data_IF_052272288417
#
_entry.id   IF_052272288417
#
_cell.length_a   1.000
_cell.length_b   1.000
_cell.length_c   1.000
_cell.angle_alpha   90.00
_cell.angle_beta   90.00
_cell.angle_gamma   90.00
#
_symmetry.space_group_name_H-M   'P 1'
#
loop_
_entity.id
_entity.type
_entity.pdbx_description
1 polymer ?
#
# COMPACT_ATOMS: atom_id res chain seq x y z
N UNK A 1 15.09 13.29 9.30
CA UNK A 1 14.33 12.31 10.52
C UNK A 1 15.41 11.24 10.39
N UNK A 2 15.34 10.04 11.47
CA UNK A 2 16.36 9.32 11.01
C UNK A 2 15.77 8.41 10.52
N UNK A 3 14.58 8.12 9.88
CA UNK A 3 14.30 7.05 9.12
C UNK A 3 13.84 7.12 7.35
N UNK A 4 15.16 8.97 7.38
CA UNK A 4 15.38 8.99 6.18
C UNK A 4 16.77 8.51 5.97
N UNK A 5 17.75 7.97 6.70
CA UNK A 5 18.87 7.35 7.54
C UNK A 5 18.92 6.56 6.23
N UNK A 6 18.28 5.52 6.23
CA UNK A 6 18.12 4.43 5.66
C UNK A 6 18.08 4.73 3.81
N UNK A 7 18.78 4.17 2.91
CA UNK A 7 18.75 4.49 1.33
C UNK A 7 17.60 3.92 0.71
N UNK A 8 16.70 3.69 0.35
CA UNK A 8 16.25 2.86 -0.44
C UNK A 8 15.90 3.49 -1.70
N UNK A 9 16.47 2.60 -2.99
CA UNK A 9 16.16 2.61 -4.24
C UNK A 9 15.04 3.70 -4.41
N UNK A 10 15.91 4.29 -5.28
CA UNK A 10 14.78 5.72 -5.90
C UNK A 10 14.18 5.35 -7.07
N UNK A 11 12.60 5.79 -6.93
CA UNK A 11 11.65 5.89 -7.98
C UNK A 11 12.17 6.58 -9.04
N UNK A 12 12.29 6.76 -10.26
CA UNK A 12 12.52 7.82 -10.97
C UNK A 12 11.20 8.82 -11.24
N UNK A 13 11.46 10.09 -10.97
CA UNK A 13 10.33 10.91 -11.17
C UNK A 13 10.47 12.31 -12.12
N UNK A 14 9.68 12.85 -12.54
CA UNK A 14 10.08 13.93 -12.93
C UNK A 14 8.92 15.35 -12.70
N UNK A 15 9.28 16.28 -12.68
CA UNK A 15 8.51 17.65 -12.31
C UNK A 15 7.24 17.38 -13.41
N UNK A 16 6.04 18.14 -13.12
CA UNK A 16 4.95 18.23 -14.44
C UNK A 16 5.19 19.71 -14.41
N UNK A 17 5.72 19.98 -15.88
CA UNK A 17 5.76 21.20 -16.55
C UNK A 17 4.80 21.64 -17.32
N UNK A 18 3.69 21.04 -17.83
CA UNK A 18 2.78 21.28 -18.53
C UNK A 18 1.34 19.91 -18.15
N UNK A 19 0.59 20.47 -19.30
CA UNK A 19 -0.80 19.31 -18.88
C UNK A 19 -0.64 18.29 -19.39
N UNK A 20 -1.10 16.57 -18.74
CA UNK A 20 -1.12 16.12 -19.11
C UNK A 20 -2.36 15.44 -18.73
N UNK A 21 -2.69 13.63 -20.12
CA UNK A 21 -3.85 13.64 -19.46
C UNK A 21 -3.76 12.03 -19.11
N UNK A 22 -4.33 11.40 -18.62
CA UNK A 22 -4.41 10.24 -18.43
C UNK A 22 -5.82 9.24 -18.13
N UNK A 23 -6.10 8.27 -17.66
CA UNK A 23 -7.02 8.20 -17.94
C UNK A 23 -7.71 7.89 -15.81
N UNK A 24 -6.60 7.35 -15.39
CA UNK A 24 -6.27 7.67 -14.09
C UNK A 24 -5.33 8.21 -13.34
N UNK A 25 -5.64 9.36 -11.88
CA UNK A 25 -4.51 10.10 -11.85
C UNK A 25 -4.67 9.34 -9.87
N UNK A 26 -3.62 8.94 -9.45
CA UNK A 26 -3.18 8.52 -8.32
C UNK A 26 -2.60 9.63 -7.55
N UNK A 27 -3.28 10.54 -6.43
CA UNK A 27 -2.70 11.37 -5.48
C UNK A 27 -2.29 10.68 -4.58
N UNK A 28 -0.90 10.89 -4.49
CA UNK A 28 -0.05 10.64 -2.96
C UNK A 28 0.76 9.18 -3.49
N UNK A 29 2.12 9.05 -3.31
CA UNK A 29 3.04 7.72 -3.28
C UNK A 29 3.21 7.17 -2.12
N UNK A 30 2.36 7.28 -1.36
CA UNK A 30 2.98 6.33 -0.06
C UNK A 30 2.62 4.88 -0.36
N UNK A 31 2.57 3.89 0.53
CA UNK A 31 1.96 2.21 0.57
C UNK A 31 0.65 2.27 -0.63
N UNK A 32 -0.30 3.04 0.37
CA UNK A 32 -1.46 3.02 -0.34
C UNK A 32 -1.42 3.67 -1.97
N UNK A 33 -1.09 4.57 -2.62
CA UNK A 33 -0.57 5.02 -3.93
C UNK A 33 -0.11 3.76 -4.33
N UNK A 34 1.18 3.35 -4.17
CA UNK A 34 1.90 2.53 -4.84
C UNK A 34 0.75 0.67 -4.84
N UNK A 35 0.06 0.67 -3.83
CA UNK A 35 -0.75 -0.47 -4.15
C UNK A 35 -1.60 0.11 -5.32
N UNK A 36 -2.68 0.81 -5.36
CA UNK A 36 -3.27 1.16 -6.11
C UNK A 36 -3.12 1.51 -7.91
N UNK A 37 -1.76 2.42 -7.90
CA UNK A 37 -1.19 1.71 -9.23
C UNK A 37 -1.20 0.60 -9.87
N UNK A 38 -0.04 -0.28 -8.92
CA UNK A 38 -0.07 -1.57 -9.04
C UNK A 38 -1.09 -2.35 -9.50
N UNK A 39 -2.34 -1.99 -8.79
CA UNK A 39 -3.32 -3.00 -9.27
C UNK A 39 -4.29 -2.10 -10.10
N UNK A 40 -4.22 -1.53 -10.64
CA UNK A 40 -4.75 -0.46 -11.80
C UNK A 40 -4.37 -0.55 -12.57
N UNK A 41 -2.55 -0.10 -12.72
CA UNK A 41 -2.13 -1.04 -14.16
C UNK A 41 -1.60 -2.02 -14.74
N UNK A 42 -2.12 -2.86 -13.81
CA UNK A 42 -2.20 -4.21 -13.99
C UNK A 42 -3.71 -4.99 -14.84
N UNK A 43 -4.74 -4.19 -14.36
CA UNK A 43 -5.74 -3.94 -14.97
C UNK A 43 -5.86 -3.50 -16.18
N UNK A 44 -4.52 -2.99 -16.63
CA UNK A 44 -4.79 -2.35 -18.05
C UNK A 44 -5.41 -0.72 -18.22
N UNK A 45 -5.12 -0.56 -16.93
CA UNK A 45 -5.59 1.16 -17.13
C UNK A 45 -4.58 1.76 -17.09
N UNK A 46 -4.17 2.97 -17.76
CA UNK A 46 -3.00 4.16 -18.12
C UNK A 46 -3.23 4.83 -16.52
N UNK A 47 -2.38 4.74 -15.95
CA UNK A 47 -2.30 5.33 -14.79
C UNK A 47 -1.18 6.28 -14.77
N UNK A 48 -1.64 8.06 -13.98
CA UNK A 48 -0.64 8.37 -13.58
C UNK A 48 -0.73 8.71 -11.69
N UNK A 49 0.86 8.77 -11.23
CA UNK A 49 0.96 9.07 -10.27
C UNK A 49 1.28 10.31 -9.55
N UNK A 50 1.17 11.12 -8.87
CA UNK A 50 1.86 12.50 -8.50
C UNK A 50 1.72 12.83 -6.87
N UNK A 51 2.88 12.85 -6.30
CA UNK A 51 2.94 13.17 -5.03
C UNK A 51 3.46 14.37 -5.20
N UNK A 52 3.29 15.38 -3.93
CA UNK A 52 4.07 16.76 -3.32
C UNK A 52 5.76 16.96 -3.25
N UNK A 53 5.54 15.86 -2.52
CA UNK A 53 6.86 15.72 -2.19
C UNK A 53 8.03 14.98 -2.23
N UNK A 54 7.30 13.87 -3.10
CA UNK A 54 8.09 12.25 -3.98
C UNK A 54 7.62 11.48 -3.35
N UNK A 55 7.93 10.05 -4.33
CA UNK A 55 7.53 8.93 -3.74
C UNK A 55 8.00 8.26 -2.60
N UNK A 56 7.24 8.08 -0.97
CA UNK A 56 8.03 7.34 -0.22
C UNK A 56 8.50 8.83 0.52
N UNK A 57 8.12 9.41 0.26
CA UNK A 57 8.56 10.89 1.40
C UNK A 57 7.50 10.92 2.57
N UNK A 58 6.44 10.38 2.21
CA UNK A 58 5.41 10.55 3.68
C UNK A 58 5.81 9.82 4.71
N UNK A 59 4.84 9.36 5.29
CA UNK A 59 4.65 8.43 6.72
C UNK A 59 5.33 6.92 6.25
N UNK A 60 4.87 6.63 4.92
CA UNK A 60 5.50 5.22 4.26
C UNK A 60 7.03 4.73 4.82
N UNK A 61 8.10 6.12 4.75
CA UNK A 61 9.51 6.20 5.32
C UNK A 61 9.62 5.95 6.42
N UNK A 62 8.64 6.11 7.71
CA UNK A 62 8.89 5.90 8.80
C UNK A 62 8.33 4.65 9.29
N UNK A 63 7.83 3.70 8.26
CA UNK A 63 7.58 2.27 8.92
C UNK A 63 8.56 1.34 8.69
N UNK A 64 8.17 0.35 9.69
CA UNK A 64 9.35 -1.11 9.63
C UNK A 64 8.95 -2.22 8.88
N UNK A 65 7.74 -1.54 8.54
CA UNK A 65 7.52 -2.64 7.31
C UNK A 65 6.34 -4.28 8.00
N UNK A 66 6.57 -4.05 9.00
CA UNK A 66 5.89 -5.02 9.59
C UNK A 66 4.58 -4.72 8.99
N UNK A 67 3.75 -6.38 8.59
CA UNK A 67 2.43 -5.89 8.00
C UNK A 67 1.84 -6.87 9.13
N UNK A 68 0.75 -6.42 9.81
CA UNK A 68 -0.36 -7.53 10.77
C UNK A 68 -1.62 -7.65 10.02
N UNK A 69 -2.44 -8.24 10.32
CA UNK A 69 -3.94 -8.67 9.75
C UNK A 69 -4.77 -8.51 10.86
N UNK A 70 -3.88 -8.01 11.91
CA UNK A 70 -5.09 -7.06 12.87
C UNK A 70 -5.08 -5.46 12.62
N UNK A 71 -6.58 -5.33 12.48
CA UNK A 71 -7.24 -3.99 12.28
C UNK A 71 -7.11 -2.98 14.13
N UNK A 72 -7.42 -1.85 13.45
CA UNK A 72 -7.06 -0.91 15.15
C UNK A 72 -8.45 -1.42 15.81
N UNK A 73 -9.61 -1.82 15.69
CA UNK A 73 -10.92 -2.50 16.32
C UNK A 73 -10.62 -3.84 16.68
N UNK A 74 -10.60 -4.63 17.77
CA UNK A 74 -10.88 -5.85 18.28
C UNK A 74 -12.14 -6.19 17.23
N UNK A 75 -12.24 -7.37 17.01
CA UNK A 75 -13.55 -7.54 16.42
C UNK A 75 -14.38 -7.97 17.64
N UNK A 76 -14.46 -8.16 18.83
CA UNK A 76 -15.49 -8.30 19.64
C UNK A 76 -15.63 -6.22 20.08
N UNK A 77 -15.66 -5.56 19.69
CA UNK A 77 -15.69 -4.11 20.15
C UNK A 77 -16.29 -3.45 18.81
N UNK A 78 -15.59 -3.67 16.90
CA UNK A 78 -16.05 -4.09 15.93
C UNK A 78 -17.86 -4.34 15.79
N UNK A 79 -17.75 -5.82 16.38
CA UNK A 79 -18.91 -6.56 16.35
C UNK A 79 -20.39 -5.43 17.42
N UNK A 80 -19.76 -4.80 18.02
CA UNK A 80 -20.89 -3.83 18.39
C UNK A 80 -21.17 -2.69 17.91
N UNK A 81 -20.26 -2.51 16.81
CA UNK A 81 -20.41 -1.14 16.61
C UNK A 81 -20.98 -1.31 15.02
N UNK A 82 -20.36 -2.13 14.02
CA UNK A 82 -21.17 -2.14 12.45
C UNK A 82 -21.89 -4.12 12.48
N UNK A 83 -22.25 -4.51 13.36
CA UNK A 83 -23.20 -5.83 13.59
C UNK A 83 -22.10 -7.16 13.09
N UNK A 84 -22.03 -8.38 14.10
CA UNK A 84 -21.43 -9.82 13.64
C UNK A 84 -20.96 -9.93 12.68
N UNK A 85 -21.79 -9.96 11.55
CA UNK A 85 -21.14 -10.03 10.14
C UNK A 85 -20.49 -9.66 9.26
N UNK A 86 -20.55 -8.08 9.75
CA UNK A 86 -19.46 -7.22 8.69
C UNK A 86 -18.45 -7.44 9.63
N UNK A 87 -18.58 -7.18 10.72
CA UNK A 87 -17.18 -7.10 11.66
C UNK A 87 -16.19 -8.83 11.31
N UNK A 88 -17.07 -9.47 10.95
CA UNK A 88 -16.11 -11.12 10.80
C UNK A 88 -15.72 -10.88 9.38
N UNK A 89 -16.36 -9.91 8.07
CA UNK A 89 -16.13 -9.79 6.98
C UNK A 89 -14.59 -9.19 6.98
N UNK A 90 -14.60 -8.01 7.98
CA UNK A 90 -13.68 -6.86 8.11
C UNK A 90 -12.32 -7.83 7.75
N UNK A 91 -12.48 -8.33 8.93
CA UNK A 91 -11.36 -9.17 9.90
C UNK A 91 -10.84 -10.86 8.57
N UNK A 92 -11.69 -11.16 8.22
CA UNK A 92 -11.30 -11.72 7.25
C UNK A 92 -10.74 -11.42 5.80
N UNK A 93 -11.25 -9.95 5.27
CA UNK A 93 -10.73 -9.51 4.57
C UNK A 93 -9.06 -9.09 4.86
N UNK A 94 -9.08 -8.49 5.88
CA UNK A 94 -8.02 -8.16 6.11
C UNK A 94 -6.93 -9.36 6.16
N UNK A 95 -7.06 -10.45 6.96
CA UNK A 95 -5.88 -12.02 7.19
C UNK A 95 -5.77 -12.13 5.57
N UNK A 96 -6.84 -12.07 4.65
CA UNK A 96 -6.66 -12.39 3.41
C UNK A 96 -5.89 -11.11 2.42
N UNK A 97 -5.89 -9.91 2.65
CA UNK A 97 -5.49 -8.95 2.28
C UNK A 97 -3.63 -8.91 2.64
N UNK A 98 -3.63 -9.19 3.88
CA UNK A 98 -1.83 -10.07 4.09
C UNK A 98 -0.92 -11.27 3.33
N UNK A 99 -1.81 -12.23 3.12
CA UNK A 99 -1.72 -13.75 2.54
C UNK A 99 -1.44 -12.96 0.71
N UNK A 100 -2.54 -12.36 0.26
CA UNK A 100 -2.56 -11.59 -1.20
C UNK A 100 -1.26 -10.90 -1.50
N UNK A 101 -1.01 -9.90 -0.53
CA UNK A 101 0.52 -8.89 -0.67
C UNK A 101 1.84 -10.16 -0.84
N UNK A 102 1.68 -11.08 0.47
CA UNK A 102 2.58 -12.18 0.23
C UNK A 102 3.12 -13.18 -0.99
N UNK A 103 1.47 -13.24 -1.98
CA UNK A 103 1.54 -13.90 -2.99
C UNK A 103 2.05 -12.87 -4.15
N UNK A 104 1.61 -11.97 -4.35
CA UNK A 104 2.18 -10.67 -5.10
C UNK A 104 3.58 -10.33 -5.15
N UNK A 105 3.90 -10.39 -4.29
CA UNK A 105 5.39 -10.01 -3.68
C UNK A 105 6.05 -11.30 -4.42
N UNK A 106 5.85 -12.43 -4.63
CA UNK A 106 6.72 -13.58 -4.78
C UNK A 106 5.91 -13.49 -6.30
N UNK A 107 4.79 -13.45 -6.41
CA UNK A 107 3.91 -13.40 -8.31
C UNK A 107 5.49 -12.41 -8.74
N UNK A 108 5.70 -11.37 -8.65
CA UNK A 108 6.51 -10.12 -9.07
C UNK A 108 7.85 -10.39 -8.97
N UNK A 109 8.01 -11.16 -8.37
CA UNK A 109 9.72 -11.65 -7.75
C UNK A 109 10.07 -10.64 -7.27
N UNK A 110 9.76 -9.37 -6.49
CA UNK A 110 10.01 -8.21 -5.48
C UNK A 110 10.97 -8.68 -4.54
N UNK A 111 11.98 -8.44 -4.78
CA UNK A 111 13.52 -8.47 -3.51
C UNK A 111 13.18 -7.36 -2.21
N UNK A 112 12.53 -8.02 -1.37
CA UNK A 112 12.25 -7.12 -0.02
C UNK A 112 12.02 -8.24 1.57
N UNK A 113 13.48 -8.74 0.94
CA UNK A 113 13.45 -9.91 2.64
C UNK A 113 12.56 -10.42 3.35
N UNK A 114 11.56 -10.47 2.33
CA UNK A 114 10.04 -11.09 3.03
C UNK A 114 10.06 -12.20 4.06
N UNK A 115 10.10 -12.26 4.87
CA UNK A 115 9.67 -13.09 6.28
C UNK A 115 8.74 -13.36 6.46
N UNK A 116 7.89 -14.51 7.27
CA UNK A 116 6.81 -14.63 7.59
C UNK A 116 6.77 -15.92 8.92
N UNK A 117 6.51 -15.21 9.81
CA UNK A 117 6.48 -15.95 10.98
C UNK A 117 4.85 -16.58 10.96
N UNK A 118 4.29 -17.17 11.24
CA UNK A 118 3.03 -18.06 11.83
C UNK A 118 2.34 -17.51 12.90
#
# INVERSE_FOLDING_TARGET
>A
PVWFAYRAPPVRVGKLTRDVKSEVLVVGMGISGAMMAEALTRAGHEVMCIDRRGPVLGSTSATTALVQFEIDQPLSILSRMIGKAEARQAWRRSRLAVSNLAARVTELGITCGMSRTQ
#
